data_IF_567911773572
#
_entry.id   IF_567911773572
#
_cell.length_a   1.000
_cell.length_b   1.000
_cell.length_c   1.000
_cell.angle_alpha   90.00
_cell.angle_beta   90.00
_cell.angle_gamma   90.00
#
_symmetry.space_group_name_H-M   'P 1'
#
loop_
_entity.id
_entity.type
_entity.pdbx_description
1 polymer ?
#
# COMPACT_ATOMS: atom_id res chain seq x y z
N UNK A 1 -14.55 -0.80 1.58
CA UNK A 1 -15.49 -0.26 0.59
C UNK A 1 -16.76 0.09 0.68
N UNK A 2 -16.87 1.65 0.07
CA UNK A 2 -18.28 2.71 0.46
C UNK A 2 -19.16 2.30 -0.53
N UNK A 3 -20.17 1.83 -0.21
CA UNK A 3 -21.42 1.42 -1.06
C UNK A 3 -21.99 1.92 -2.03
N UNK A 4 -21.52 3.64 -1.96
CA UNK A 4 -21.94 4.44 -3.05
C UNK A 4 -21.02 4.56 -4.26
N UNK A 5 -19.99 4.03 -4.14
CA UNK A 5 -19.21 4.28 -5.03
C UNK A 5 -18.66 2.40 -5.71
N UNK A 6 -19.21 1.57 -5.19
CA UNK A 6 -18.96 0.11 -6.07
C UNK A 6 -18.59 0.28 -7.28
N UNK A 7 -19.52 1.12 -8.42
CA UNK A 7 -19.79 0.52 -9.47
C UNK A 7 -19.02 1.31 -10.34
N UNK A 8 -18.02 2.38 -9.65
CA UNK A 8 -17.26 3.49 -10.14
C UNK A 8 -16.14 3.46 -10.39
N UNK A 9 -15.70 3.50 -12.09
CA UNK A 9 -14.39 3.83 -12.27
C UNK A 9 -12.99 4.28 -11.54
N UNK A 10 -12.02 3.99 -11.50
CA UNK A 10 -11.04 4.45 -10.60
C UNK A 10 -10.64 5.70 -10.65
N UNK A 11 -10.99 6.56 -11.58
CA UNK A 11 -10.43 8.15 -11.95
C UNK A 11 -12.23 8.58 -11.23
N UNK A 12 -13.21 8.20 -11.52
CA UNK A 12 -14.40 8.65 -10.47
C UNK A 12 -14.22 8.92 -9.16
N UNK A 13 -13.82 7.12 -8.62
CA UNK A 13 -13.38 7.34 -7.22
C UNK A 13 -12.46 8.17 -6.77
N UNK A 14 -11.52 8.36 -7.69
CA UNK A 14 -10.58 9.58 -7.20
C UNK A 14 -10.92 10.99 -6.90
N UNK A 15 -11.76 11.28 -8.31
CA UNK A 15 -12.05 12.95 -8.43
C UNK A 15 -13.52 12.96 -7.35
N UNK A 16 -14.39 11.67 -6.64
CA UNK A 16 -15.40 12.03 -5.69
C UNK A 16 -14.82 12.18 -4.28
N UNK A 17 -13.36 11.14 -4.24
CA UNK A 17 -12.60 11.23 -3.20
C UNK A 17 -11.87 12.79 -2.74
N UNK A 18 -11.10 13.24 -3.53
CA UNK A 18 -10.76 14.42 -4.18
C UNK A 18 -12.08 15.61 -3.51
N UNK A 19 -12.85 15.54 -4.44
CA UNK A 19 -14.38 16.41 -3.93
C UNK A 19 -14.95 16.52 -2.52
N UNK A 20 -15.08 15.28 -1.69
CA UNK A 20 -15.51 14.77 -0.57
C UNK A 20 -13.98 15.44 0.81
N UNK A 21 -12.88 15.38 0.18
CA UNK A 21 -12.54 15.70 1.07
C UNK A 21 -11.78 16.93 1.06
N UNK A 22 -12.21 18.06 -0.04
CA UNK A 22 -11.93 19.62 -0.16
C UNK A 22 -13.51 20.40 0.28
N UNK A 23 -14.83 19.25 0.14
CA UNK A 23 -15.55 19.70 0.63
C UNK A 23 -15.59 19.81 2.67
N UNK A 24 -14.79 18.73 3.13
CA UNK A 24 -15.36 18.57 4.08
C UNK A 24 -13.74 19.08 4.69
N UNK A 25 -12.73 19.24 4.49
CA UNK A 25 -11.91 20.51 4.76
C UNK A 25 -12.52 21.82 4.70
N UNK A 26 -13.45 22.60 3.59
CA UNK A 26 -13.81 23.98 3.60
C UNK A 26 -15.14 23.75 5.37
N UNK A 27 -15.81 22.99 5.34
CA UNK A 27 -16.85 23.01 6.14
C UNK A 27 -16.03 23.05 7.29
N UNK A 28 -15.15 21.82 8.13
CA UNK A 28 -14.65 22.66 8.83
C UNK A 28 -13.32 23.58 9.65
N UNK A 29 -13.61 24.57 8.29
CA UNK A 29 -12.93 26.23 8.19
C UNK A 29 -11.58 25.62 8.24
N UNK A 30 -11.54 24.62 6.90
CA UNK A 30 -9.84 24.79 6.18
C UNK A 30 -10.00 25.17 4.82
N UNK A 31 -8.86 25.01 3.94
CA UNK A 31 -9.14 25.06 2.80
C UNK A 31 -9.35 23.73 2.00
N UNK A 32 -10.64 24.40 1.47
CA UNK A 32 -10.81 23.36 0.58
C UNK A 32 -9.72 22.70 -0.77
N UNK A 33 -9.06 23.72 -1.10
CA UNK A 33 -7.97 23.01 -1.89
C UNK A 33 -6.72 21.87 -1.75
N UNK A 34 -6.71 22.13 0.07
CA UNK A 34 -6.00 21.08 0.47
C UNK A 34 -6.22 20.25 0.86
N UNK A 35 -7.99 19.95 0.96
CA UNK A 35 -8.36 18.51 1.61
C UNK A 35 -8.39 18.05 0.31
N UNK A 36 -9.17 19.03 -0.76
CA UNK A 36 -9.04 18.13 -2.29
C UNK A 36 -7.76 17.53 -2.78
N UNK A 37 -6.79 18.02 -2.97
CA UNK A 37 -5.15 17.65 -3.04
C UNK A 37 -5.15 16.55 -2.36
N UNK A 38 -5.27 16.26 -0.87
CA UNK A 38 -4.52 15.41 0.20
C UNK A 38 -5.71 14.04 -0.02
N UNK A 39 -6.73 13.82 -0.13
CA UNK A 39 -7.64 13.32 -0.20
C UNK A 39 -7.64 12.82 -1.93
N UNK A 40 -7.44 13.33 -2.70
CA UNK A 40 -7.32 13.10 -4.09
C UNK A 40 -6.19 12.20 -4.04
N UNK A 41 -4.78 12.29 -3.76
CA UNK A 41 -3.73 11.96 -3.63
C UNK A 41 -3.96 10.85 -3.04
N UNK A 42 -4.46 10.34 -1.83
CA UNK A 42 -4.18 9.25 -1.20
C UNK A 42 -5.66 8.40 -1.44
N UNK A 43 -6.45 8.88 -2.21
CA UNK A 43 -7.22 8.15 -3.16
C UNK A 43 -6.92 7.99 -4.36
N UNK A 44 -6.03 8.38 -5.35
CA UNK A 44 -5.23 8.12 -6.15
C UNK A 44 -3.98 6.50 -5.96
N UNK A 45 -3.14 6.96 -4.57
CA UNK A 45 -2.54 6.06 -3.82
C UNK A 45 -3.19 4.79 -4.38
N UNK A 46 -4.06 4.52 -3.44
CA UNK A 46 -4.78 3.64 -2.87
C UNK A 46 -5.47 2.91 -4.19
N UNK A 47 -5.90 3.58 -5.51
CA UNK A 47 -6.31 2.87 -6.99
C UNK A 47 -5.11 2.37 -7.14
N UNK A 48 -3.85 3.04 -7.27
CA UNK A 48 -2.84 2.88 -8.04
C UNK A 48 -2.23 0.89 -7.45
N UNK A 49 -2.57 1.31 -6.05
CA UNK A 49 -2.37 -0.24 -5.53
C UNK A 49 -3.07 -1.10 -5.32
N UNK A 50 -4.36 -0.95 -5.49
CA UNK A 50 -5.28 -1.47 -5.83
C UNK A 50 -5.49 -2.85 -7.78
N UNK A 51 -4.49 -1.50 -8.28
CA UNK A 51 -4.80 -2.09 -9.74
C UNK A 51 -3.63 -2.77 -10.46
N UNK A 52 -2.22 -2.32 -9.05
CA UNK A 52 -0.84 -3.16 -9.29
C UNK A 52 -0.87 -4.90 -8.52
N UNK A 53 -1.83 -4.83 -7.19
CA UNK A 53 -1.72 -5.98 -6.92
C UNK A 53 -2.77 -7.08 -6.50
N UNK A 54 -3.69 -6.13 -7.06
CA UNK A 54 -5.15 -6.83 -7.25
C UNK A 54 -6.42 -6.80 -6.12
N UNK A 55 -5.96 -6.66 -4.84
CA UNK A 55 -6.65 -6.29 -3.61
C UNK A 55 -6.30 -4.86 -2.90
N UNK A 56 -7.14 -4.62 -1.52
CA UNK A 56 -6.88 -3.50 -0.86
C UNK A 56 -5.70 -3.46 -0.23
N UNK A 57 -5.33 -2.29 0.27
CA UNK A 57 -4.48 -2.09 1.52
C UNK A 57 -5.06 -2.29 2.52
N UNK A 58 -3.87 -3.11 3.36
CA UNK A 58 -4.16 -3.60 4.46
C UNK A 58 -3.31 -3.46 5.50
N UNK A 59 -3.71 -2.54 6.81
CA UNK A 59 -2.22 -2.32 7.64
C UNK A 59 -2.12 -3.58 8.85
N UNK A 60 -3.14 -4.22 8.37
CA UNK A 60 -3.08 -5.31 9.56
C UNK A 60 -2.11 -6.10 9.83
N UNK A 61 -1.29 -6.91 11.00
CA UNK A 61 -0.29 -8.30 10.94
C UNK A 61 -1.01 -9.14 9.69
N UNK A 62 -0.07 -9.55 9.23
CA UNK A 62 -1.04 -10.50 8.52
C UNK A 62 -1.12 -12.06 8.42
N UNK A 63 -1.86 -13.31 8.13
CA UNK A 63 -1.99 -14.57 8.24
C UNK A 63 -0.78 -14.75 8.27
N UNK A 64 -0.76 -16.09 7.43
CA UNK A 64 0.27 -17.60 7.57
C UNK A 64 1.21 -16.67 6.23
N UNK A 65 2.39 -16.88 7.03
CA UNK A 65 3.70 -16.60 5.28
C UNK A 65 3.60 -18.09 4.67
N UNK A 66 3.70 -17.42 3.79
CA UNK A 66 3.77 -18.28 2.47
C UNK A 66 4.57 -18.81 1.65
N UNK A 67 5.19 -19.74 1.42
CA UNK A 67 6.52 -20.36 0.51
C UNK A 67 6.34 -19.76 -0.72
N UNK A 68 6.92 -18.86 -1.43
CA UNK A 68 6.96 -18.49 -2.93
C UNK A 68 7.90 -18.91 -3.99
N UNK A 69 7.90 -19.34 -5.14
CA UNK A 69 8.11 -19.72 -5.88
C UNK A 69 8.95 -18.19 -6.65
N UNK A 70 10.43 -18.10 -7.38
CA UNK A 70 10.42 -16.66 -7.99
C UNK A 70 9.42 -16.39 -9.58
N UNK A 71 8.97 -15.08 -9.61
CA UNK A 71 7.91 -14.28 -10.32
C UNK A 71 6.82 -14.78 -10.11
N UNK A 72 6.37 -14.87 -8.97
CA UNK A 72 5.17 -15.19 -8.64
C UNK A 72 4.53 -13.81 -7.99
N UNK A 73 2.98 -12.86 -7.76
CA UNK A 73 2.82 -12.07 -7.21
C UNK A 73 2.28 -12.00 -5.96
N UNK A 74 2.01 -10.87 -5.01
CA UNK A 74 1.87 -10.83 -4.18
C UNK A 74 0.73 -12.05 -3.61
N UNK A 75 0.80 -12.80 -2.21
CA UNK A 75 -0.47 -13.19 -1.73
C UNK A 75 -0.90 -12.32 -1.03
N UNK A 76 -2.18 -12.05 -0.90
CA UNK A 76 -3.19 -11.43 0.28
C UNK A 76 -3.12 -12.07 1.70
N UNK A 77 -2.87 -11.19 2.29
CA UNK A 77 -2.61 -11.33 3.72
C UNK A 77 -1.55 -13.07 4.13
N UNK A 78 -0.35 -12.91 3.01
CA UNK A 78 0.51 -13.73 3.11
C UNK A 78 1.93 -12.87 3.08
N UNK A 79 2.98 -13.13 4.20
CA UNK A 79 3.83 -11.91 4.00
C UNK A 79 5.29 -12.68 3.57
N UNK A 80 5.83 -11.85 2.49
CA UNK A 80 6.69 -11.97 1.53
C UNK A 80 7.93 -11.70 1.60
N UNK A 81 8.05 -11.36 2.96
CA UNK A 81 9.61 -10.65 3.11
C UNK A 81 10.80 -12.13 3.26
N UNK A 82 11.67 -12.31 2.48
CA UNK A 82 12.86 -12.69 2.39
C UNK A 82 13.51 -13.12 0.91
N UNK A 83 13.64 -14.15 0.58
CA UNK A 83 13.68 -14.40 -1.04
C UNK A 83 13.21 -15.36 -1.27
N UNK A 84 12.48 -15.43 -2.47
CA UNK A 84 11.71 -16.47 -2.83
C UNK A 84 12.43 -17.06 -3.64
N UNK A 85 12.72 -18.51 -3.70
CA UNK A 85 13.53 -19.60 -3.44
C UNK A 85 12.83 -20.87 -3.96
N UNK A 86 12.79 -21.49 -4.46
CA UNK A 86 12.38 -23.43 -5.26
C UNK A 86 13.63 -24.14 -4.75
N UNK A 87 15.00 -23.56 -3.79
CA UNK A 87 16.51 -23.89 -3.69
C UNK A 87 15.71 -24.59 -2.09
N UNK A 88 16.76 -25.73 -1.82
CA UNK A 88 16.54 -26.17 -0.78
C UNK A 88 17.55 -25.60 0.39
N UNK A 89 18.16 -25.18 -0.03
CA UNK A 89 19.50 -24.71 0.54
C UNK A 89 19.53 -23.66 1.41
N UNK A 90 18.46 -22.50 0.88
CA UNK A 90 18.20 -21.51 1.51
C UNK A 90 17.65 -21.58 2.74
N UNK A 91 16.90 -22.77 2.85
CA UNK A 91 15.77 -23.13 3.58
C UNK A 91 16.36 -23.21 5.59
N UNK A 92 17.67 -23.34 5.40
CA UNK A 92 18.41 -23.60 6.72
C UNK A 92 19.03 -21.79 7.05
N UNK A 93 18.74 -20.95 6.30
CA UNK A 93 19.22 -19.30 6.39
C UNK A 93 17.82 -18.81 7.48
N UNK A 94 16.27 -19.26 7.36
CA UNK A 94 15.73 -18.51 7.47
C UNK A 94 15.07 -17.32 7.02
N UNK A 95 15.97 -16.79 5.42
CA UNK A 95 15.84 -15.41 4.82
C UNK A 95 15.02 -15.65 3.74
N UNK A 96 14.28 -16.35 3.59
CA UNK A 96 13.62 -16.81 2.36
C UNK A 96 11.85 -16.36 2.96
N UNK A 97 11.22 -16.38 1.83
CA UNK A 97 9.47 -16.34 2.33
C UNK A 97 8.78 -17.25 2.77
N UNK A 98 7.94 -16.91 4.06
CA UNK A 98 7.85 -18.32 4.82
C UNK A 98 8.61 -18.49 5.71
N UNK A 99 10.44 -17.78 5.91
CA UNK A 99 10.56 -18.59 6.79
C UNK A 99 10.72 -17.62 8.18
N UNK A 100 11.48 -18.11 8.99
CA UNK A 100 11.21 -16.90 10.47
C UNK A 100 11.52 -15.32 10.30
N UNK A 101 12.03 -15.08 9.30
CA UNK A 101 12.02 -13.27 8.54
C UNK A 101 10.68 -13.05 8.57
N UNK A 102 10.29 -13.88 7.66
CA UNK A 102 9.05 -13.65 6.95
C UNK A 102 7.64 -13.64 8.18
N UNK A 103 7.85 -14.74 8.78
CA UNK A 103 6.64 -15.00 9.85
C UNK A 103 6.85 -13.31 11.42
N UNK A 104 7.79 -13.19 11.55
CA UNK A 104 8.46 -12.33 12.28
C UNK A 104 8.00 -10.75 11.50
N UNK A 105 8.43 -10.87 10.22
CA UNK A 105 7.80 -9.01 9.60
C UNK A 105 6.45 -9.54 9.55
N UNK A 106 5.90 -10.41 9.36
CA UNK A 106 4.03 -10.70 8.90
C UNK A 106 2.95 -10.10 10.45
N UNK A 107 3.81 -10.22 11.41
CA UNK A 107 3.20 -9.75 12.75
C UNK A 107 3.54 -8.18 12.71
N UNK A 108 3.94 -7.46 12.13
CA UNK A 108 4.67 -6.18 11.93
C UNK A 108 3.70 -5.28 10.71
N UNK A 109 2.29 -4.58 11.91
CA UNK A 109 1.56 -3.93 11.16
C UNK A 109 2.36 -3.22 9.73
N UNK A 110 1.41 -3.48 8.53
CA UNK A 110 1.76 -2.63 7.22
C UNK A 110 2.48 -3.33 6.73
N UNK A 111 3.50 -4.37 7.02
CA UNK A 111 4.51 -4.80 6.51
C UNK A 111 4.03 -5.66 5.13
N UNK A 112 2.78 -6.57 5.08
CA UNK A 112 2.16 -6.99 4.27
C UNK A 112 1.62 -6.48 3.31
N UNK A 113 1.47 -5.47 3.53
CA UNK A 113 0.82 -4.44 2.53
C UNK A 113 1.76 -3.73 1.90
N UNK A 114 3.32 -3.26 2.21
CA UNK A 114 4.05 -2.78 1.82
C UNK A 114 4.82 -4.12 0.87
N UNK A 115 5.23 -5.62 1.37
CA UNK A 115 5.80 -6.21 0.68
C UNK A 115 4.83 -6.68 -0.46
N UNK A 116 3.76 -6.57 -0.55
CA UNK A 116 2.51 -6.87 -1.58
C UNK A 116 3.13 -6.27 -2.54
N UNK A 117 2.79 -4.62 -2.44
CA UNK A 117 3.25 -3.68 -3.97
C UNK A 117 4.64 -3.82 -3.97
N UNK A 118 5.91 -4.32 -3.48
CA UNK A 118 7.06 -4.58 -3.07
C UNK A 118 6.86 -5.39 -4.63
N UNK A 119 6.47 -6.32 -4.32
CA UNK A 119 6.73 -7.76 -4.59
C UNK A 119 6.14 -7.74 -5.89
N UNK A 120 5.06 -7.35 -5.78
CA UNK A 120 4.20 -7.05 -7.37
C UNK A 120 4.83 -6.50 -8.04
N UNK A 121 5.51 -4.94 -8.14
CA UNK A 121 6.53 -4.24 -8.58
C UNK A 121 7.48 -4.89 -9.27
N UNK A 122 8.55 -5.33 -8.22
CA UNK A 122 9.53 -6.40 -8.79
C UNK A 122 9.44 -7.17 -9.66
N UNK A 123 8.44 -8.26 -9.32
CA UNK A 123 8.16 -9.12 -10.48
C UNK A 123 7.55 -8.93 -11.50
N UNK A 124 6.70 -7.66 -11.90
CA UNK A 124 5.91 -7.36 -13.26
C UNK A 124 7.72 -6.55 -13.77
N UNK A 125 8.42 -5.61 -12.96
CA UNK A 125 9.48 -5.66 -13.77
C UNK A 125 10.36 -6.85 -14.77
N UNK A 126 10.82 -7.53 -13.82
CA UNK A 126 10.99 -8.98 -14.64
C UNK A 126 10.67 -9.42 -15.62
N UNK A 127 9.44 -9.87 -15.33
CA UNK A 127 8.47 -10.35 -16.24
C UNK A 127 8.24 -9.66 -17.35
N UNK A 128 8.09 -8.18 -17.40
CA UNK A 128 7.53 -7.45 -18.44
C UNK A 128 8.68 -6.66 -19.15
N UNK A 129 9.78 -6.05 -18.08
CA UNK A 129 10.83 -5.85 -18.98
C UNK A 129 12.27 -6.15 -18.58
N UNK A 130 12.20 -7.36 -17.92
CA UNK A 130 13.33 -8.10 -17.96
C UNK A 130 14.41 -7.67 -17.39
N UNK A 131 14.01 -6.46 -16.18
CA UNK A 131 15.26 -6.16 -15.07
C UNK A 131 15.23 -7.17 -14.09
N UNK A 132 16.39 -7.52 -13.55
CA UNK A 132 16.82 -8.31 -12.86
C UNK A 132 16.74 -8.17 -11.25
N UNK A 133 16.01 -9.16 -10.37
CA UNK A 133 15.69 -8.51 -9.66
C UNK A 133 16.41 -8.19 -8.55
N UNK A 134 17.88 -8.20 -8.96
CA UNK A 134 18.62 -7.73 -7.74
C UNK A 134 19.02 -6.46 -8.20
N UNK A 135 18.25 -5.94 -9.16
CA UNK A 135 18.28 -4.55 -9.91
C UNK A 135 16.87 -4.04 -9.35
N UNK A 136 16.18 -4.06 -8.95
CA UNK A 136 14.68 -3.53 -8.99
C UNK A 136 14.12 -3.77 -7.38
N UNK A 137 14.99 -4.82 -6.45
CA UNK A 137 14.53 -4.91 -4.84
C UNK A 137 14.74 -3.66 -4.12
N UNK A 138 16.03 -3.53 -3.80
CA UNK A 138 16.14 -2.11 -3.41
C UNK A 138 15.59 -0.52 -3.70
N UNK A 139 15.39 -0.37 -4.90
CA UNK A 139 15.18 0.57 -5.77
C UNK A 139 13.50 0.76 -5.25
N UNK A 140 13.05 -0.80 -5.77
CA UNK A 140 11.59 -0.39 -5.81
C UNK A 140 10.55 -0.28 -4.09
N UNK A 141 11.53 -0.47 -2.96
CA UNK A 141 11.04 -0.38 -1.98
C UNK A 141 10.41 1.48 -1.73
N UNK A 142 11.01 1.97 -2.22
CA UNK A 142 10.70 3.55 -2.19
C UNK A 142 9.52 3.76 -2.90
N UNK A 143 9.13 3.47 -4.27
CA UNK A 143 7.84 3.75 -4.55
C UNK A 143 6.85 3.07 -4.25
N UNK A 144 7.00 1.92 -3.20
CA UNK A 144 6.17 0.95 -2.86
C UNK A 144 5.50 1.25 -1.25
N UNK A 145 6.75 2.36 -0.32
CA UNK A 145 6.69 2.54 0.76
C UNK A 145 5.44 3.77 0.21
N UNK A 146 6.01 4.71 -0.58
CA UNK A 146 5.16 6.19 -0.79
C UNK A 146 3.27 5.79 -1.60
N UNK A 147 3.33 4.76 -2.21
CA UNK A 147 2.14 4.37 -2.34
C UNK A 147 1.45 3.43 -1.41
N UNK A 148 1.94 2.74 -0.77
CA UNK A 148 1.38 1.69 0.40
C UNK A 148 0.95 2.95 1.28
N UNK A 149 1.61 3.15 1.72
CA UNK A 149 1.18 4.44 3.38
C UNK A 149 0.32 5.64 2.75
N UNK A 150 0.60 6.16 1.23
CA UNK A 150 0.19 7.34 1.10
C UNK A 150 -1.82 6.91 0.33
N UNK A 151 -1.47 5.87 0.28
CA UNK A 151 -3.43 4.87 -0.21
C UNK A 151 -3.49 4.08 1.06
N UNK A 152 -3.12 4.27 1.87
CA UNK A 152 -3.41 3.71 3.40
C UNK A 152 -4.19 4.84 4.28
N UNK A 153 -3.73 5.71 3.75
CA UNK A 153 -4.52 7.02 4.72
C UNK A 153 -5.92 7.81 4.22
N UNK A 154 -6.36 6.95 2.91
CA UNK A 154 -7.31 6.86 2.13
C UNK A 154 -8.87 7.25 3.06
N UNK A 155 -8.99 6.09 3.75
CA UNK A 155 -10.52 6.01 4.39
C UNK A 155 -10.52 6.75 5.53
N UNK A 156 -9.25 7.36 5.94
CA UNK A 156 -9.32 8.47 7.42
C UNK A 156 -8.97 9.68 7.06
N UNK A 157 -9.28 9.89 5.75
CA UNK A 157 -8.67 11.27 4.84
C UNK A 157 -9.27 12.24 5.38
N UNK A 158 -10.76 12.43 5.93
CA UNK A 158 -11.42 13.65 6.87
C UNK A 158 -11.00 13.20 8.34
N UNK A 159 -10.19 12.61 8.66
CA UNK A 159 -10.64 12.34 10.28
C UNK A 159 -8.58 13.28 10.16
N UNK A 160 -7.91 13.19 9.00
CA UNK A 160 -6.12 13.61 9.45
C UNK A 160 -6.10 14.92 8.88
N UNK A 161 -7.49 15.62 8.33
CA UNK A 161 -7.43 16.93 8.19
C UNK A 161 -8.31 17.37 8.92
N UNK A 162 -9.20 16.68 10.32
CA UNK A 162 -9.54 17.15 11.16
C UNK A 162 -8.89 17.24 12.10
N UNK A 163 -8.01 16.56 12.61
CA UNK A 163 -7.21 16.75 13.29
C UNK A 163 -5.66 17.83 12.83
N UNK A 164 -4.97 17.84 11.58
CA UNK A 164 -4.37 18.63 11.62
C UNK A 164 -4.88 20.32 12.00
N UNK A 165 -6.12 20.21 11.87
CA UNK A 165 -7.04 21.33 12.00
C UNK A 165 -6.83 22.15 13.42
N UNK A 166 -7.36 20.83 14.07
CA UNK A 166 -7.26 20.80 15.65
C UNK A 166 -5.82 21.24 16.05
N UNK A 167 -4.75 20.69 15.79
CA UNK A 167 -3.06 20.61 15.78
C UNK A 167 -2.89 22.30 15.65
N UNK A 168 -3.14 23.15 14.63
CA UNK A 168 -3.20 24.18 14.04
C UNK A 168 -3.75 25.19 15.17
N UNK A 169 -4.68 25.01 15.50
CA UNK A 169 -5.54 25.73 16.49
C UNK A 169 -5.14 25.71 18.31
N UNK A 170 -4.50 25.10 18.58
CA UNK A 170 -4.00 24.87 19.87
C UNK A 170 -2.75 25.32 20.05
N UNK A 171 -1.72 25.52 18.44
CA UNK A 171 -0.64 25.79 18.27
C UNK A 171 -0.41 27.42 18.60
N UNK A 172 -2.00 28.15 18.46
CA UNK A 172 -1.88 29.95 18.96
C UNK A 172 -2.57 30.00 20.47
#
# INVERSE_FOLDING_TARGET
>A
MNVLTADWNPAERVIANALRGGTASFLMGGSFEKGLAFAGTASLAAEIYQGYVGYDIDLRSGGRAELKAYGVDAIQDANNWGIATDNSSLLGTGLYEGGPLSKAMNMISGQNAFAGFHDTLTGRMERNWGVPFGFTNVPAALPSLAVTYTGAVHPYSNLVLIEERIRERTRR
#
